data_IF_119987433885
#
_entry.id   IF_119987433885
#
_cell.length_a   1.000
_cell.length_b   1.000
_cell.length_c   1.000
_cell.angle_alpha   90.00
_cell.angle_beta   90.00
_cell.angle_gamma   90.00
#
_symmetry.space_group_name_H-M   'P 1'
#
loop_
_entity.id
_entity.type
_entity.pdbx_description
1 polymer ?
#
# COMPACT_ATOMS: atom_id res chain seq x y z
N UNK A 1 22.60 0.20 0.15
CA UNK A 1 21.22 0.90 0.05
C UNK A 1 21.41 2.15 -0.06
N UNK A 2 20.46 3.01 -0.79
CA UNK A 2 20.34 4.24 -1.57
C UNK A 2 19.28 4.70 -0.79
N UNK A 3 20.02 5.90 0.90
CA UNK A 3 19.00 6.67 1.13
C UNK A 3 19.11 8.03 1.29
N UNK A 4 17.92 8.93 1.03
CA UNK A 4 17.52 9.65 1.37
C UNK A 4 16.83 10.84 2.48
N UNK A 5 17.77 11.88 3.25
CA UNK A 5 17.65 12.86 4.29
C UNK A 5 16.46 13.71 4.33
N UNK A 6 15.70 13.83 5.29
CA UNK A 6 14.49 14.13 5.65
C UNK A 6 14.84 15.83 6.15
N UNK A 7 14.28 16.85 5.74
CA UNK A 7 14.30 18.50 5.66
C UNK A 7 14.23 19.11 4.49
N UNK A 8 14.20 20.53 4.87
CA UNK A 8 12.88 21.81 4.65
C UNK A 8 13.70 22.35 2.97
N UNK A 9 14.10 21.88 2.25
CA UNK A 9 14.63 22.62 1.11
C UNK A 9 14.14 22.39 -0.41
N UNK A 10 13.90 23.45 -1.17
CA UNK A 10 13.21 23.25 -2.96
C UNK A 10 13.85 21.93 -3.56
N UNK A 11 14.96 21.73 -2.96
CA UNK A 11 15.66 20.65 -4.14
C UNK A 11 15.43 19.05 -3.63
N UNK A 12 14.70 18.57 -2.83
CA UNK A 12 14.53 17.51 -2.76
C UNK A 12 13.91 16.37 -2.83
N UNK A 13 14.57 15.18 -3.21
CA UNK A 13 14.09 14.12 -3.89
C UNK A 13 12.69 13.60 -3.47
N UNK A 14 11.76 13.57 -4.17
CA UNK A 14 10.51 13.14 -3.56
C UNK A 14 9.96 12.07 -4.19
N UNK A 15 10.17 11.32 -2.91
CA UNK A 15 9.96 9.32 -2.99
C UNK A 15 8.92 9.56 -4.01
N UNK A 16 7.86 9.55 -3.74
CA UNK A 16 6.86 9.45 -4.73
C UNK A 16 7.26 9.52 -6.36
N UNK A 17 7.76 10.80 -6.44
CA UNK A 17 8.67 10.57 -8.18
C UNK A 17 9.09 9.50 -8.47
N UNK A 18 10.12 8.39 -7.62
CA UNK A 18 10.85 7.46 -8.02
C UNK A 18 9.52 6.77 -7.84
N UNK A 19 9.16 6.36 -7.03
CA UNK A 19 8.28 5.36 -6.69
C UNK A 19 7.04 5.01 -8.54
N UNK A 20 6.75 6.12 -8.86
CA UNK A 20 5.63 6.83 -9.84
C UNK A 20 6.59 6.05 -11.53
N UNK A 21 8.22 6.81 -11.31
CA UNK A 21 9.05 6.11 -12.70
C UNK A 21 9.61 4.95 -12.19
N UNK A 22 9.72 3.74 -11.34
CA UNK A 22 9.63 2.83 -11.57
C UNK A 22 8.51 1.76 -11.51
N UNK A 23 7.20 2.31 -11.02
CA UNK A 23 6.10 2.03 -11.46
C UNK A 23 5.78 1.97 -13.00
N UNK A 24 5.74 3.44 -13.75
CA UNK A 24 6.17 3.29 -14.94
C UNK A 24 6.54 2.37 -15.87
N UNK A 25 8.12 2.24 -14.91
CA UNK A 25 9.08 1.07 -15.77
C UNK A 25 8.95 -0.68 -15.58
N UNK A 26 8.53 -0.72 -14.74
CA UNK A 26 8.78 -1.66 -13.93
C UNK A 26 6.85 -2.85 -14.62
N UNK A 27 6.28 -1.95 -14.62
CA UNK A 27 4.38 -2.24 -14.44
C UNK A 27 3.96 -1.97 -15.80
N UNK A 28 4.78 -0.96 -16.70
CA UNK A 28 3.94 -0.80 -17.81
C UNK A 28 2.97 0.99 -17.89
N UNK A 29 2.92 1.54 -16.52
CA UNK A 29 1.84 2.10 -16.29
C UNK A 29 1.93 3.39 -17.00
N UNK A 30 1.30 3.92 -17.79
CA UNK A 30 1.09 5.46 -17.09
C UNK A 30 0.48 6.27 -15.87
N UNK A 31 0.97 6.48 -15.12
CA UNK A 31 1.03 7.24 -14.28
C UNK A 31 1.06 8.91 -14.10
N UNK A 32 -0.03 8.96 -12.85
CA UNK A 32 0.17 10.55 -13.49
C UNK A 32 0.65 11.21 -12.33
N UNK A 33 1.45 12.11 -13.26
CA UNK A 33 2.65 13.01 -12.09
C UNK A 33 2.03 13.26 -10.44
N UNK A 34 2.41 12.73 -9.79
CA UNK A 34 1.97 13.34 -8.07
C UNK A 34 1.86 14.81 -8.11
N UNK A 35 0.99 14.93 -7.45
CA UNK A 35 0.08 16.34 -7.49
C UNK A 35 1.10 16.81 -6.00
N UNK A 36 2.42 17.39 -5.95
CA UNK A 36 3.10 17.95 -5.11
C UNK A 36 2.18 18.66 -3.89
N UNK A 37 2.15 18.06 -2.92
CA UNK A 37 1.28 18.88 -1.73
C UNK A 37 1.72 20.02 -1.99
N UNK A 38 0.93 21.38 -1.95
CA UNK A 38 0.90 22.40 -2.23
C UNK A 38 1.73 23.28 -0.61
N UNK A 39 2.92 23.50 -0.97
CA UNK A 39 3.66 24.15 0.45
C UNK A 39 3.81 23.62 1.28
N UNK A 40 5.07 23.13 1.85
CA UNK A 40 5.95 22.39 3.04
C UNK A 40 6.16 23.99 4.14
N UNK A 41 5.85 25.18 3.52
CA UNK A 41 6.51 26.25 4.38
C UNK A 41 5.80 27.58 4.66
N UNK A 42 4.38 27.66 4.90
CA UNK A 42 3.42 28.37 5.56
C UNK A 42 3.43 27.46 6.65
N UNK A 43 4.66 27.56 7.65
CA UNK A 43 5.00 27.91 8.80
C UNK A 43 4.67 28.59 9.40
N UNK A 44 3.59 29.48 9.36
CA UNK A 44 3.52 30.95 10.39
C UNK A 44 1.88 31.10 10.90
N UNK A 45 1.72 31.16 11.92
CA UNK A 45 0.27 31.48 12.73
C UNK A 45 -0.27 30.27 13.07
N UNK A 46 -0.28 29.95 14.21
CA UNK A 46 -1.29 29.52 15.70
C UNK A 46 -2.42 28.13 14.62
N UNK A 47 -2.19 27.59 16.64
CA UNK A 47 -3.22 26.64 16.24
C UNK A 47 -3.36 24.90 15.54
N UNK A 48 -2.87 23.76 16.71
CA UNK A 48 -3.70 22.79 16.83
C UNK A 48 -3.94 21.55 15.49
N UNK A 49 -3.33 21.82 14.24
CA UNK A 49 -3.37 21.39 13.62
C UNK A 49 -2.48 20.68 12.14
N UNK A 50 -0.74 20.12 12.64
CA UNK A 50 0.12 20.07 12.16
C UNK A 50 1.26 18.66 12.68
N UNK A 51 0.36 17.54 12.03
CA UNK A 51 0.71 16.59 11.43
C UNK A 51 0.20 15.32 10.88
N UNK A 52 -0.25 15.38 9.64
CA UNK A 52 -1.62 14.86 9.53
C UNK A 52 -1.96 14.44 7.82
N UNK A 53 -0.58 14.30 7.07
CA UNK A 53 -1.13 14.01 5.88
C UNK A 53 -0.96 12.16 5.28
N UNK A 54 -0.29 11.75 6.07
CA UNK A 54 -0.12 10.16 5.47
C UNK A 54 -0.37 9.33 6.38
N UNK A 55 -0.03 9.40 8.21
CA UNK A 55 -0.87 9.13 9.31
C UNK A 55 -2.35 9.28 9.14
N UNK A 56 -2.80 9.98 8.29
CA UNK A 56 -4.17 10.16 8.95
C UNK A 56 -5.18 9.58 7.36
N UNK A 57 -4.57 9.39 5.91
CA UNK A 57 -5.01 8.87 4.93
C UNK A 57 -4.91 7.33 5.39
N UNK A 58 -4.23 6.77 6.58
CA UNK A 58 -4.02 5.05 6.31
C UNK A 58 -4.89 4.97 7.92
N UNK A 59 -4.76 5.87 8.31
CA UNK A 59 -5.43 6.03 10.23
C UNK A 59 -7.28 6.21 10.18
N UNK A 60 -7.83 6.61 9.04
CA UNK A 60 -9.23 7.13 9.01
C UNK A 60 -10.55 5.73 8.32
N UNK A 61 -9.10 4.48 7.80
CA UNK A 61 -10.12 3.47 7.32
C UNK A 61 -9.42 2.67 8.42
N UNK A 62 -10.90 2.74 9.46
CA UNK A 62 -11.58 2.07 10.59
C UNK A 62 -11.34 0.46 10.47
N UNK A 63 -11.07 -0.33 11.46
CA UNK A 63 -10.99 -1.87 11.68
C UNK A 63 -9.52 -2.13 11.98
N UNK A 64 -9.64 -2.86 13.03
CA UNK A 64 -8.79 -3.88 13.01
C UNK A 64 -9.02 -5.21 12.74
N UNK A 65 -8.10 -5.56 11.24
CA UNK A 65 -7.83 -6.65 10.74
C UNK A 65 -9.20 -6.91 9.56
N UNK A 66 -9.48 -6.30 8.48
CA UNK A 66 -10.41 -6.36 7.87
C UNK A 66 -10.46 -6.07 6.44
N UNK A 67 -11.30 -6.67 5.74
CA UNK A 67 -11.00 -5.92 4.58
C UNK A 67 -12.24 -4.28 4.03
N UNK A 68 -11.54 -3.40 2.94
CA UNK A 68 -11.83 -2.49 3.16
C UNK A 68 -12.62 -2.37 1.86
N UNK A 69 -13.41 -1.34 1.77
CA UNK A 69 -13.97 -0.96 0.30
C UNK A 69 -13.05 -0.80 -0.77
N UNK A 70 -12.98 -1.41 -1.37
CA UNK A 70 -12.21 -0.77 -2.61
C UNK A 70 -12.29 0.53 -3.32
N UNK A 71 -13.35 1.04 -3.46
CA UNK A 71 -13.44 2.24 -4.18
C UNK A 71 -13.09 3.38 -3.85
N UNK A 72 -13.63 3.63 -2.10
CA UNK A 72 -12.74 4.32 -1.00
C UNK A 72 -11.36 4.22 -0.97
N UNK A 73 -10.70 3.20 -1.21
CA UNK A 73 -9.42 3.09 -1.01
C UNK A 73 -8.96 3.80 -2.09
N UNK A 74 -9.11 3.10 -3.46
CA UNK A 74 -8.48 4.04 -4.65
C UNK A 74 -8.98 5.18 -4.45
N UNK A 75 -9.96 6.04 -4.37
CA UNK A 75 -10.03 7.42 -4.45
C UNK A 75 -9.28 7.83 -3.18
N UNK A 76 -9.20 7.60 -2.55
CA UNK A 76 -7.78 8.08 -1.33
C UNK A 76 -6.58 7.90 -1.73
N UNK A 77 -6.35 7.18 -2.66
CA UNK A 77 -5.30 6.52 -2.52
C UNK A 77 -4.55 7.67 -3.86
N UNK A 78 -5.48 8.08 -4.84
CA UNK A 78 -5.87 8.62 -6.41
C UNK A 78 -5.16 10.36 -5.55
N UNK A 79 -6.19 10.80 -4.49
CA UNK A 79 -6.71 12.10 -4.56
C UNK A 79 -5.10 12.64 -3.61
N UNK A 80 -4.77 11.43 -3.04
CA UNK A 80 -3.66 11.90 -1.88
C UNK A 80 -2.23 11.35 -1.96
N UNK A 81 -2.15 10.48 -2.26
CA UNK A 81 -1.10 9.64 -2.43
C UNK A 81 -0.14 9.52 -3.87
N UNK A 82 -1.00 10.08 -5.04
CA UNK A 82 -1.25 9.17 -6.09
C UNK A 82 -0.26 8.28 -6.68
N UNK A 83 -0.13 7.27 -5.75
CA UNK A 83 0.64 6.03 -6.47
C UNK A 83 0.17 5.28 -7.08
N UNK A 84 -1.49 5.46 -7.57
CA UNK A 84 -1.91 4.03 -8.74
C UNK A 84 -1.72 4.94 -10.29
N UNK A 85 -1.41 3.59 -11.50
CA UNK A 85 -1.53 4.63 -12.45
C UNK A 85 -2.89 4.66 -12.76
N UNK A 86 -2.96 5.32 -14.12
CA UNK A 86 -4.58 5.88 -14.83
C UNK A 86 -5.32 4.85 -14.66
N UNK A 87 -5.12 3.68 -15.25
CA UNK A 87 -5.80 2.65 -15.80
C UNK A 87 -5.67 1.36 -14.54
N UNK A 88 -4.82 1.39 -13.73
CA UNK A 88 -4.28 0.60 -12.33
C UNK A 88 -5.95 0.95 -11.30
N UNK A 89 -6.95 -0.57 -11.06
CA UNK A 89 -7.98 -0.23 -10.32
C UNK A 89 -7.58 -1.34 -8.75
N UNK A 90 -8.36 -0.35 -8.26
CA UNK A 90 -8.09 -1.65 -6.62
C UNK A 90 -9.12 -2.51 -6.25
N UNK A 91 -8.62 -3.94 -6.55
CA UNK A 91 -9.54 -4.87 -6.38
C UNK A 91 -9.75 -5.31 -5.29
N UNK A 92 -9.01 -5.64 -4.63
CA UNK A 92 -8.66 -5.78 -3.12
C UNK A 92 -8.12 -4.79 -1.84
N UNK A 93 -8.79 -4.51 -1.25
CA UNK A 93 -7.59 -3.92 0.32
C UNK A 93 -8.19 -4.93 1.39
N UNK A 94 -6.92 -4.76 2.47
CA UNK A 94 -6.98 -5.95 3.16
C UNK A 94 -6.01 -4.39 4.30
N UNK A 95 -6.67 -4.27 5.76
CA UNK A 95 -5.86 -3.18 6.76
C UNK A 95 -5.89 -4.76 8.12
N UNK A 96 -4.45 -4.78 8.55
CA UNK A 96 -4.02 -5.44 9.83
C UNK A 96 -3.21 -3.72 10.20
N UNK A 97 -3.81 -4.08 11.62
CA UNK A 97 -3.39 -2.98 12.69
C UNK A 97 -2.77 -1.78 11.96
N UNK A 98 -1.77 -1.24 11.35
CA UNK A 98 -1.73 -0.07 10.72
C UNK A 98 -0.80 -0.61 8.73
N UNK A 99 -0.97 -1.52 9.19
CA UNK A 99 -0.31 -1.89 7.46
C UNK A 99 -1.31 -2.16 6.84
N UNK A 100 -1.49 -1.89 5.10
CA UNK A 100 -2.51 -2.50 3.70
C UNK A 100 -1.87 -2.93 3.08
N UNK A 101 -2.92 -3.95 2.80
CA UNK A 101 -2.25 -4.91 1.98
C UNK A 101 -3.15 -4.48 0.61
N UNK A 102 -2.96 -4.12 -0.73
CA UNK A 102 -3.78 -3.56 -1.89
C UNK A 102 -3.39 -4.92 -2.63
N UNK A 103 -4.77 -5.65 -3.36
CA UNK A 103 -4.94 -6.35 -4.97
C UNK A 103 -5.20 -5.30 -6.06
N UNK A 104 -3.92 -4.70 -6.89
CA UNK A 104 -4.55 -4.26 -7.87
C UNK A 104 -5.19 -5.01 -9.03
N UNK A 105 -5.46 -3.83 -10.16
CA UNK A 105 -5.21 -4.97 -11.22
C UNK A 105 -3.71 -5.11 -11.88
N UNK A 106 -2.77 -4.71 -11.40
CA UNK A 106 -1.26 -4.72 -11.50
C UNK A 106 -0.60 -5.28 -10.73
N UNK A 107 -0.72 -5.26 -9.75
CA UNK A 107 0.30 -5.85 -8.72
C UNK A 107 -0.14 -6.01 -7.11
N UNK A 108 0.24 -7.11 -6.39
CA UNK A 108 0.62 -6.75 -4.93
C UNK A 108 1.15 -5.92 -4.51
N UNK A 109 0.45 -4.39 -3.67
CA UNK A 109 1.29 -3.51 -3.12
C UNK A 109 0.65 -4.06 -1.51
N UNK A 110 2.01 -3.66 -0.69
CA UNK A 110 2.14 -3.29 0.59
C UNK A 110 2.20 -2.23 1.34
N UNK A 111 1.85 -1.88 2.08
CA UNK A 111 2.30 -0.78 2.63
C UNK A 111 2.52 -0.54 3.87
N UNK A 112 3.63 -0.36 4.54
CA UNK A 112 3.80 -0.54 5.93
C UNK A 112 4.13 0.41 6.73
N UNK A 113 3.75 1.01 7.50
CA UNK A 113 3.61 1.95 8.63
C UNK A 113 4.98 1.91 10.02
N UNK A 114 6.20 1.99 9.57
CA UNK A 114 7.24 1.63 10.70
C UNK A 114 7.49 3.35 11.26
N UNK A 115 8.08 2.57 12.53
CA UNK A 115 8.47 3.28 13.89
C UNK A 115 7.33 3.63 14.43
N UNK A 116 7.67 4.19 16.16
CA UNK A 116 6.55 4.25 17.20
C UNK A 116 5.55 5.33 16.30
N UNK A 117 6.08 6.60 16.17
CA UNK A 117 5.25 8.05 15.47
C UNK A 117 4.48 7.68 14.28
N UNK A 118 4.83 6.21 13.48
CA UNK A 118 4.30 5.63 11.72
C UNK A 118 4.35 7.02 11.36
N UNK A 119 5.51 7.88 11.07
CA UNK A 119 5.62 8.58 10.11
C UNK A 119 6.41 8.60 9.40
N UNK A 120 6.97 7.47 9.05
CA UNK A 120 8.05 6.44 8.47
C UNK A 120 6.89 5.45 7.70
N UNK A 121 7.06 5.31 6.48
CA UNK A 121 6.23 4.60 5.24
C UNK A 121 6.92 3.88 4.55
N UNK A 122 6.97 2.12 4.25
CA UNK A 122 7.46 1.81 3.71
C UNK A 122 6.27 1.21 2.22
N UNK A 123 6.74 1.65 1.06
CA UNK A 123 5.91 1.07 -0.22
C UNK A 123 6.24 -0.28 -0.62
N UNK A 124 5.91 -1.26 -0.34
CA UNK A 124 6.26 -2.81 -1.49
C UNK A 124 5.71 -2.89 -2.34
N UNK A 125 6.43 -2.98 -3.52
CA UNK A 125 5.43 -3.14 -4.39
C UNK A 125 5.81 -5.22 -5.49
N UNK A 126 4.74 -5.72 -5.63
CA UNK A 126 5.43 -6.63 -6.13
C UNK A 126 4.47 -7.22 -7.71
N UNK A 127 4.85 -6.81 -8.86
CA UNK A 127 4.35 -6.92 -10.01
C UNK A 127 3.82 -8.39 -10.06
N UNK A 128 2.52 -8.94 -10.27
CA UNK A 128 2.52 -10.38 -10.45
C UNK A 128 3.32 -11.47 -11.45
N UNK A 129 3.91 -10.05 -12.53
CA UNK A 129 4.55 -11.27 -12.96
C UNK A 129 6.32 -11.46 -12.60
N UNK A 130 6.35 -11.37 -11.15
CA UNK A 130 7.78 -11.74 -10.39
C UNK A 130 6.89 -12.40 -9.34
N UNK A 131 5.54 -12.72 -9.03
CA UNK A 131 5.07 -13.69 -8.01
C UNK A 131 5.47 -15.57 -8.70
N UNK A 132 6.17 -16.29 -8.12
CA UNK A 132 6.44 -17.76 -8.68
C UNK A 132 4.77 -18.49 -7.85
N UNK A 133 4.68 -18.06 -6.66
CA UNK A 133 3.93 -19.03 -6.16
C UNK A 133 2.80 -17.99 -5.07
N UNK A 134 1.39 -18.48 -4.91
CA UNK A 134 0.72 -18.06 -3.28
C UNK A 134 0.37 -18.86 -3.31
N UNK A 135 -0.34 -18.51 -1.67
CA UNK A 135 -1.07 -19.51 -0.94
C UNK A 135 -2.18 -18.68 -0.45
N UNK A 136 -3.51 -19.44 -0.20
CA UNK A 136 -4.87 -18.96 0.65
C UNK A 136 -4.99 -19.80 1.39
N UNK A 137 -4.83 -19.86 2.70
CA UNK A 137 -4.94 -20.73 3.64
C UNK A 137 -6.48 -20.08 4.58
N UNK A 138 -7.39 -20.62 4.48
CA UNK A 138 -8.84 -20.95 5.20
C UNK A 138 -8.92 -20.88 6.73
N UNK A 139 -9.62 -19.96 7.67
CA UNK A 139 -9.61 -20.11 9.02
C UNK A 139 -10.53 -22.12 9.54
N UNK A 140 -9.91 -22.47 10.26
CA UNK A 140 -10.43 -23.84 10.39
C UNK A 140 -11.36 -23.68 11.72
N UNK A 141 -11.95 -25.30 12.18
CA UNK A 141 -12.71 -24.96 13.65
C UNK A 141 -12.02 -24.79 14.90
N UNK A 142 -10.55 -24.18 14.85
CA UNK A 142 -10.00 -24.06 16.02
C UNK A 142 -9.22 -22.80 15.72
N UNK A 143 -8.67 -22.74 14.07
CA UNK A 143 -7.70 -20.66 14.21
C UNK A 143 -8.73 -20.29 13.49
N UNK A 144 -9.00 -18.87 13.92
CA UNK A 144 -9.82 -18.44 13.40
C UNK A 144 -9.22 -17.23 12.42
N UNK A 145 -7.47 -17.24 12.47
CA UNK A 145 -7.31 -16.52 11.22
C UNK A 145 -6.59 -17.28 9.75
N UNK A 146 -7.66 -16.71 8.71
CA UNK A 146 -6.84 -16.86 7.41
C UNK A 146 -5.56 -16.21 7.24
N UNK A 147 -5.31 -17.09 6.31
CA UNK A 147 -3.52 -16.71 5.74
C UNK A 147 -3.10 -16.60 4.26
N UNK A 148 -2.52 -15.15 3.91
CA UNK A 148 -2.40 -14.81 2.45
C UNK A 148 -0.96 -15.13 2.32
N UNK A 149 0.20 -16.50 1.60
CA UNK A 149 1.38 -15.87 1.31
C UNK A 149 1.66 -15.95 0.01
N UNK A 150 2.41 -15.27 -0.67
CA UNK A 150 3.20 -14.84 -1.98
C UNK A 150 4.48 -15.29 -1.98
N UNK A 151 5.08 -15.73 -3.05
CA UNK A 151 6.51 -15.76 -2.75
C UNK A 151 7.42 -15.09 -4.23
N UNK A 152 8.40 -15.09 -3.96
CA UNK A 152 9.29 -14.52 -5.58
C UNK A 152 10.55 -14.84 -5.55
N UNK A 153 11.07 -15.03 -6.50
CA UNK A 153 12.49 -15.98 -6.53
C UNK A 153 13.59 -14.38 -6.34
N UNK A 154 13.24 -13.25 -6.32
CA UNK A 154 13.81 -11.82 -6.13
C UNK A 154 15.13 -12.11 -4.75
N UNK A 155 16.09 -11.81 -4.90
CA UNK A 155 17.17 -12.17 -4.02
C UNK A 155 17.03 -10.82 -2.45
N UNK A 156 16.75 -11.29 -1.58
CA UNK A 156 16.89 -10.51 -0.58
C UNK A 156 15.12 -9.61 -0.26
N UNK A 157 13.86 -10.49 -1.35
CA UNK A 157 12.54 -10.11 -0.98
C UNK A 157 11.67 -11.63 -1.30
N UNK A 158 11.88 -12.65 -0.03
CA UNK A 158 11.26 -13.56 -0.72
C UNK A 158 10.05 -13.82 -0.82
N UNK A 159 8.94 -12.63 0.15
CA UNK A 159 7.76 -13.00 -0.46
C UNK A 159 7.55 -12.39 0.85
N UNK A 160 5.62 -12.58 1.04
CA UNK A 160 4.83 -11.83 1.51
C UNK A 160 3.84 -12.66 2.65
N UNK A 161 3.63 -12.37 3.60
CA UNK A 161 2.46 -13.02 4.42
C UNK A 161 2.00 -12.64 5.32
N UNK A 162 0.33 -12.48 5.18
CA UNK A 162 -0.66 -11.56 5.81
C UNK A 162 -1.61 -12.12 6.10
N UNK A 163 -1.57 -12.72 7.44
CA UNK A 163 -2.68 -13.41 8.26
C UNK A 163 -4.26 -12.44 8.10
N UNK A 164 -5.61 -13.02 7.70
CA UNK A 164 -6.85 -12.21 7.32
C UNK A 164 -7.15 -12.55 8.30
N UNK A 165 -8.32 -11.79 9.05
CA UNK A 165 -9.02 -12.49 10.19
C UNK A 165 -10.40 -13.08 9.26
N UNK A 166 -11.17 -14.06 10.08
CA UNK A 166 -12.26 -15.09 9.16
C UNK A 166 -13.39 -13.69 9.81
N UNK A 167 -13.95 -14.06 9.04
CA UNK A 167 -15.15 -13.78 8.23
C UNK A 167 -15.11 -12.05 8.41
N UNK A 168 -14.10 -11.84 8.32
CA UNK A 168 -13.15 -10.42 8.24
C UNK A 168 -12.97 -9.79 6.06
N UNK A 169 -12.72 -11.47 5.88
CA UNK A 169 -11.97 -11.03 4.57
C UNK A 169 -12.53 -12.35 3.57
N UNK A 170 -12.57 -12.04 2.23
CA UNK A 170 -13.12 -13.09 1.24
C UNK A 170 -11.82 -13.97 0.67
N UNK A 171 -11.78 -14.80 1.46
CA UNK A 171 -10.39 -15.81 1.50
C UNK A 171 -10.52 -16.12 -0.08
N UNK A 172 -11.96 -16.87 -0.41
CA UNK A 172 -12.15 -17.26 -1.92
C UNK A 172 -11.99 -16.28 -2.78
N UNK A 173 -12.67 -15.01 -2.42
CA UNK A 173 -11.83 -14.00 -3.24
C UNK A 173 -11.02 -13.73 -3.78
N UNK A 174 -10.13 -13.88 -3.08
CA UNK A 174 -8.65 -13.43 -2.63
C UNK A 174 -7.29 -14.47 -3.84
N UNK A 175 -8.46 -16.11 -3.66
CA UNK A 175 -7.69 -17.17 -4.24
C UNK A 175 -8.45 -17.18 -5.71
N UNK A 176 -9.67 -16.32 -6.07
CA UNK A 176 -10.33 -16.33 -7.15
C UNK A 176 -9.26 -15.44 -7.92
N UNK A 177 -9.20 -14.38 -7.27
CA UNK A 177 -8.44 -12.98 -7.93
C UNK A 177 -6.91 -13.23 -8.48
N UNK A 178 -6.23 -13.76 -7.53
CA UNK A 178 -5.16 -14.22 -7.92
C UNK A 178 -4.75 -14.73 -9.29
N UNK A 179 -5.60 -16.02 -8.58
CA UNK A 179 -5.79 -16.91 -10.27
C UNK A 179 -6.45 -16.72 -11.75
N UNK A 180 -6.55 -15.35 -11.57
CA UNK A 180 -6.80 -14.43 -12.80
C UNK A 180 -5.53 -13.50 -12.98
N UNK A 181 -4.49 -13.83 -12.56
CA UNK A 181 -3.18 -12.79 -13.09
C UNK A 181 -2.16 -13.95 -13.17
#
# INVERSE_FOLDING_TARGET
ELGYRKGSESHKVNIYDIGAFFAKKLLGLKVKEPKRPSSFLDASSNSSSKQRWLGSAVAWIGGDATQLDETMVESDLRANVALLGKDEKVRMAFKVGRDTTLLTTRRLMHIDVKGVTGTCIQYTTFPYEVLQAFSVQTAGHFDLDAELKVWTELPGLKGFSQDLRAGYADTKGVQRLLSEY
#
